data_IF_949341700630
#
_entry.id   IF_949341700630
#
_cell.length_a   1.000
_cell.length_b   1.000
_cell.length_c   1.000
_cell.angle_alpha   90.00
_cell.angle_beta   90.00
_cell.angle_gamma   90.00
#
_symmetry.space_group_name_H-M   'P 1'
#
loop_
_entity.id
_entity.type
_entity.pdbx_description
1 polymer ?
#
# COMPACT_ATOMS: atom_id res chain seq x y z
N UNK A 1 2.51 23.65 10.47
CA UNK A 1 2.60 23.45 10.30
C UNK A 1 3.04 23.05 10.17
N UNK A 2 2.62 22.25 9.94
CA UNK A 2 2.95 21.76 9.28
C UNK A 2 2.66 21.63 8.64
N UNK A 3 2.75 21.57 8.16
CA UNK A 3 2.93 20.65 7.13
C UNK A 3 3.39 19.96 6.90
N UNK A 4 2.86 19.81 6.30
CA UNK A 4 3.10 19.45 6.00
C UNK A 4 3.19 18.67 5.28
N UNK A 5 3.63 18.35 5.66
CA UNK A 5 4.15 17.50 5.14
C UNK A 5 3.65 16.15 4.68
N UNK A 6 3.34 16.52 5.26
CA UNK A 6 3.51 14.90 5.14
C UNK A 6 2.23 14.99 4.73
N UNK A 7 2.58 14.55 5.01
CA UNK A 7 1.57 14.22 3.91
C UNK A 7 1.40 12.94 4.17
N UNK A 8 1.88 12.06 5.24
CA UNK A 8 1.79 10.29 5.66
C UNK A 8 0.45 10.71 6.31
N UNK A 9 -0.81 9.70 5.97
CA UNK A 9 -2.08 9.79 6.76
C UNK A 9 -1.70 8.36 7.57
N UNK A 10 -2.34 8.25 9.08
CA UNK A 10 -2.47 7.56 9.85
C UNK A 10 -3.75 6.69 10.00
N UNK A 11 -4.16 5.54 9.92
CA UNK A 11 -5.34 5.16 10.44
C UNK A 11 -5.01 4.11 11.38
N UNK A 12 -5.97 4.01 12.73
CA UNK A 12 -5.53 3.20 13.62
C UNK A 12 -7.36 2.53 13.69
N UNK A 13 -7.41 1.28 13.54
CA UNK A 13 -8.69 0.90 13.66
C UNK A 13 -8.31 -0.63 14.52
N UNK A 14 -9.13 -1.06 15.79
CA UNK A 14 -9.23 -2.43 16.42
C UNK A 14 -7.68 -3.01 15.83
N UNK A 15 -6.91 -2.72 16.52
CA UNK A 15 -5.35 -2.91 16.71
C UNK A 15 -4.56 -2.69 14.93
N UNK A 16 -5.58 -2.75 14.23
CA UNK A 16 -4.49 -2.19 12.78
C UNK A 16 -4.19 -0.84 12.44
N UNK A 17 -2.52 -0.74 12.13
CA UNK A 17 -2.19 0.61 11.93
C UNK A 17 -2.05 0.24 10.78
N UNK A 18 -2.63 1.32 9.47
CA UNK A 18 -2.10 1.80 8.25
C UNK A 18 -1.67 3.25 7.93
N UNK A 19 -0.32 3.24 7.17
CA UNK A 19 -0.01 4.41 7.11
C UNK A 19 0.12 4.67 5.42
N UNK A 20 -0.62 5.76 4.92
CA UNK A 20 -0.84 6.04 3.84
C UNK A 20 -0.50 7.32 3.27
N UNK A 21 0.17 7.37 1.71
CA UNK A 21 -0.05 9.05 1.18
C UNK A 21 -0.86 9.03 0.03
N UNK A 22 -1.83 9.91 -0.53
CA UNK A 22 -1.82 10.38 -1.48
C UNK A 22 -1.24 10.96 -2.40
N UNK A 23 -0.91 10.71 -3.39
CA UNK A 23 0.10 11.30 -4.53
C UNK A 23 -0.33 12.74 -5.07
N UNK A 24 0.24 13.49 -4.58
CA UNK A 24 -0.16 15.12 -4.87
C UNK A 24 0.36 15.59 -6.37
N UNK A 25 1.19 14.75 -7.36
CA UNK A 25 1.74 14.57 -8.43
C UNK A 25 2.18 13.24 -8.62
N UNK A 26 2.09 13.06 -9.87
CA UNK A 26 2.89 12.00 -10.61
C UNK A 26 3.90 11.71 -9.90
N UNK A 27 3.95 10.16 -9.92
CA UNK A 27 5.54 9.92 -8.87
C UNK A 27 5.36 8.08 -9.54
N UNK A 28 7.11 7.83 -9.33
CA UNK A 28 7.02 6.71 -9.62
C UNK A 28 7.62 5.99 -8.29
N UNK A 29 6.97 4.10 -8.19
CA UNK A 29 7.84 3.42 -7.25
C UNK A 29 8.50 1.75 -8.04
N UNK A 30 9.25 2.45 -7.91
CA UNK A 30 10.35 1.19 -9.08
C UNK A 30 10.19 1.73 -10.78
N UNK A 31 9.44 1.04 -11.37
CA UNK A 31 9.32 1.09 -12.92
C UNK A 31 7.99 1.12 -12.84
N UNK A 32 7.09 1.53 -11.85
CA UNK A 32 5.58 1.68 -11.80
C UNK A 32 5.04 3.09 -11.69
N UNK A 33 4.48 3.45 -12.55
CA UNK A 33 3.92 5.19 -12.22
C UNK A 33 2.71 4.97 -11.65
N UNK A 34 2.90 6.07 -10.82
CA UNK A 34 1.75 6.58 -9.92
C UNK A 34 0.94 7.65 -10.33
N UNK A 35 -0.57 8.21 -10.30
CA UNK A 35 -1.04 9.33 -10.74
C UNK A 35 -1.01 10.17 -9.37
N UNK A 36 -1.30 11.18 -9.94
CA UNK A 36 -1.92 12.17 -9.10
C UNK A 36 -3.45 11.94 -8.59
N UNK A 37 -3.47 11.62 -6.81
CA UNK A 37 -5.01 11.22 -6.58
C UNK A 37 -5.06 9.81 -6.04
N UNK A 38 -3.84 9.09 -6.68
CA UNK A 38 -3.59 7.62 -6.26
C UNK A 38 -3.48 7.73 -4.88
N UNK A 39 -3.28 6.49 -4.51
CA UNK A 39 -2.91 6.30 -2.59
C UNK A 39 -1.59 5.43 -2.78
N UNK A 40 -0.53 5.71 -1.61
CA UNK A 40 0.13 4.96 -1.62
C UNK A 40 0.36 4.25 -0.16
N UNK A 41 -0.06 3.17 -0.27
CA UNK A 41 0.14 2.21 1.02
C UNK A 41 1.41 2.19 1.93
N UNK A 42 1.68 2.73 2.68
CA UNK A 42 3.04 2.46 3.54
C UNK A 42 3.66 1.20 4.58
N UNK A 43 2.56 1.11 4.95
CA UNK A 43 2.72 -0.02 6.06
C UNK A 43 1.39 -0.16 6.16
N UNK A 44 0.70 -1.75 6.64
CA UNK A 44 -0.15 -2.02 7.63
C UNK A 44 0.67 -3.11 8.45
N UNK A 45 0.03 -2.82 9.87
CA UNK A 45 0.73 -4.01 11.12
C UNK A 45 -0.76 -4.07 12.19
N UNK A 46 -0.34 -5.48 12.51
CA UNK A 46 -1.68 -5.90 12.76
C UNK A 46 -0.90 -6.22 14.87
N UNK A 47 -1.49 -5.79 15.48
CA UNK A 47 -1.36 -6.31 16.84
C UNK A 47 -1.94 -8.04 17.01
N UNK A 48 -2.71 -8.50 16.40
CA UNK A 48 -3.27 -9.88 16.39
C UNK A 48 -3.19 -10.40 14.77
N UNK A 49 -2.00 -11.21 14.63
CA UNK A 49 -1.31 -11.29 13.12
C UNK A 49 -2.54 -12.61 12.69
N UNK A 50 -3.60 -12.97 11.78
CA UNK A 50 -4.22 -14.42 11.84
C UNK A 50 -5.49 -14.17 12.06
N UNK A 51 -6.20 -12.54 12.49
CA UNK A 51 -7.27 -13.08 13.32
C UNK A 51 -8.34 -12.26 12.10
N UNK A 52 -7.87 -12.31 10.79
CA UNK A 52 -8.73 -11.89 9.92
C UNK A 52 -8.88 -10.42 9.72
N UNK A 53 -8.81 -10.03 10.53
CA UNK A 53 -9.44 -8.15 11.24
C UNK A 53 -8.42 -7.35 10.12
N UNK A 54 -7.14 -8.03 9.52
CA UNK A 54 -6.38 -6.92 8.80
C UNK A 54 -7.26 -6.71 7.45
N UNK A 55 -7.57 -7.82 7.11
CA UNK A 55 -8.24 -8.15 5.66
C UNK A 55 -9.69 -7.23 5.67
N UNK A 56 -10.22 -6.95 6.34
CA UNK A 56 -11.65 -6.29 6.55
C UNK A 56 -11.15 -5.09 6.67
N UNK A 57 -10.60 -4.39 7.75
CA UNK A 57 -9.69 -3.22 7.41
C UNK A 57 -9.41 -2.77 6.12
N UNK A 58 -8.44 -3.67 5.69
CA UNK A 58 -7.41 -3.10 4.43
C UNK A 58 -8.69 -3.37 3.41
N UNK A 59 -10.10 -3.93 3.30
CA UNK A 59 -10.73 -3.65 2.24
C UNK A 59 -11.77 -2.33 2.64
N UNK A 60 -11.82 -1.92 3.56
CA UNK A 60 -12.29 -0.45 4.26
C UNK A 60 -11.44 0.75 3.63
N UNK A 61 -10.44 0.18 3.69
CA UNK A 61 -9.31 1.22 3.29
C UNK A 61 -9.38 1.07 2.13
N UNK A 62 -9.28 0.19 1.15
CA UNK A 62 -9.64 0.81 -0.47
C UNK A 62 -11.33 0.90 -0.63
N UNK A 63 -12.00 0.52 -0.02
CA UNK A 63 -12.98 1.62 -0.08
C UNK A 63 -13.19 3.26 -0.11
N UNK A 64 -12.55 3.32 0.98
CA UNK A 64 -12.06 4.83 1.03
C UNK A 64 -11.30 5.34 0.00
N UNK A 65 -10.25 5.09 -0.48
CA UNK A 65 -9.65 5.31 -0.91
C UNK A 65 -10.64 5.83 -2.62
N UNK A 66 -10.12 7.08 -3.33
CA UNK A 66 -10.90 7.60 -4.29
C UNK A 66 -10.22 7.07 -5.43
N UNK A 67 -9.11 6.64 -5.50
CA UNK A 67 -8.22 6.03 -7.18
C UNK A 67 -7.92 4.82 -6.62
N UNK A 68 -6.75 4.65 -7.92
CA UNK A 68 -5.98 2.93 -7.28
C UNK A 68 -5.24 3.41 -5.98
N UNK A 69 -4.78 1.91 -5.74
CA UNK A 69 -3.47 1.77 -3.93
C UNK A 69 -3.02 1.18 -4.46
N UNK A 70 -1.32 1.39 -4.05
CA UNK A 70 -0.28 1.50 -4.60
C UNK A 70 0.32 0.92 -3.50
N UNK A 71 1.12 -0.34 -3.28
CA UNK A 71 2.57 -0.50 -2.15
C UNK A 71 3.46 -1.40 -2.68
N UNK A 72 4.55 -0.99 -2.21
CA UNK A 72 5.93 -1.94 -2.53
C UNK A 72 6.19 -2.80 -1.46
N UNK A 73 6.58 -3.38 -1.31
CA UNK A 73 6.82 -5.05 -0.32
C UNK A 73 8.06 -5.61 -0.59
N UNK A 74 9.12 -6.07 0.44
CA UNK A 74 10.33 -6.90 -0.15
C UNK A 74 9.92 -8.09 -0.68
N UNK A 75 10.54 -8.93 -1.67
CA UNK A 75 9.96 -9.89 -2.67
C UNK A 75 10.55 -11.07 -1.59
N UNK A 76 11.43 -11.14 -0.95
CA UNK A 76 11.38 -12.12 0.31
C UNK A 76 10.56 -12.11 1.56
N UNK A 77 9.57 -11.37 1.66
CA UNK A 77 8.78 -11.28 2.55
C UNK A 77 6.98 -12.17 2.01
N UNK A 78 7.98 -13.59 2.09
CA UNK A 78 6.34 -14.28 1.48
C UNK A 78 4.89 -13.85 2.27
N UNK A 79 5.08 -13.97 3.64
CA UNK A 79 4.22 -13.91 4.31
C UNK A 79 3.37 -12.27 3.95
N UNK A 80 3.73 -11.42 3.48
CA UNK A 80 3.29 -10.22 3.17
C UNK A 80 3.19 -10.80 1.67
N UNK A 81 3.79 -10.68 0.81
CA UNK A 81 3.17 -10.91 -0.57
C UNK A 81 2.00 -11.62 -1.01
N UNK A 82 2.02 -12.78 -0.07
CA UNK A 82 0.58 -13.85 -0.08
C UNK A 82 -0.63 -13.05 0.21
N UNK A 83 -0.45 -12.68 1.53
CA UNK A 83 -1.45 -11.34 2.05
C UNK A 83 -1.89 -10.46 0.91
N UNK A 84 -1.50 -9.64 0.11
CA UNK A 84 -1.78 -8.60 -0.99
C UNK A 84 -2.24 -9.62 -1.86
N UNK A 85 -1.46 -10.86 -2.68
CA UNK A 85 -2.55 -11.42 -3.29
C UNK A 85 -3.66 -12.16 -3.11
N UNK A 86 -3.85 -12.40 -1.33
CA UNK A 86 -5.26 -12.51 -1.58
C UNK A 86 -6.16 -11.56 -1.18
N UNK A 87 -5.43 -10.42 -0.88
CA UNK A 87 -6.40 -9.32 -1.21
C UNK A 87 -6.91 -9.00 -2.62
N UNK A 88 -6.42 -9.32 -3.30
CA UNK A 88 -7.13 -9.59 -4.82
C UNK A 88 -6.48 -8.15 -5.35
N UNK A 89 -5.01 -7.76 -5.34
CA UNK A 89 -3.86 -6.77 -5.35
C UNK A 89 -3.39 -7.78 -6.66
N UNK A 90 -2.76 -6.88 -7.58
CA UNK A 90 -2.44 -7.35 -8.84
C UNK A 90 -0.80 -7.22 -8.82
N UNK A 91 0.07 -7.80 -8.95
CA UNK A 91 1.72 -7.46 -9.02
C UNK A 91 2.17 -6.96 -10.29
N UNK A 92 2.44 -5.67 -10.09
CA UNK A 92 2.39 -4.99 -11.85
C UNK A 92 4.14 -4.26 -12.12
N UNK A 93 4.88 -4.76 -11.17
CA UNK A 93 6.30 -4.14 -11.46
C UNK A 93 7.09 -4.63 -9.96
N UNK A 94 8.28 -4.05 -10.21
CA UNK A 94 9.45 -4.29 -9.05
C UNK A 94 10.00 -2.79 -9.17
N UNK A 95 10.71 -3.04 -7.51
CA UNK A 95 11.46 -1.83 -7.21
C UNK A 95 12.58 -2.59 -6.52
N UNK A 96 13.65 -2.15 -5.94
CA UNK A 96 14.84 -1.75 -5.85
C UNK A 96 15.19 -0.95 -4.33
N UNK A 97 15.73 -1.62 -3.08
CA UNK A 97 16.24 -0.54 -2.35
C UNK A 97 17.91 -0.57 -1.80
N UNK A 98 17.90 0.00 -1.42
CA UNK A 98 19.56 0.07 -1.06
C UNK A 98 20.34 -0.32 -1.92
N UNK A 99 20.06 0.74 -2.93
CA UNK A 99 21.17 0.57 -4.46
C UNK A 99 20.56 -0.88 -4.99
N UNK A 100 19.62 -1.45 -5.44
CA UNK A 100 19.64 -2.66 -5.77
C UNK A 100 19.60 -3.84 -5.18
N UNK A 101 20.01 -3.94 -3.69
CA UNK A 101 20.02 -5.09 -3.02
C UNK A 101 19.14 -5.53 -2.57
N UNK A 102 18.09 -5.01 -2.70
CA UNK A 102 16.68 -5.51 -2.21
C UNK A 102 15.95 -5.67 -2.58
N UNK A 103 15.48 -6.59 -3.48
CA UNK A 103 14.63 -6.38 -5.04
C UNK A 103 13.19 -6.37 -3.95
N UNK A 104 12.03 -5.37 -4.65
CA UNK A 104 11.17 -5.57 -3.79
C UNK A 104 9.56 -6.00 -5.20
N UNK A 105 8.50 -5.93 -5.19
CA UNK A 105 7.05 -6.46 -5.78
C UNK A 105 6.63 -4.95 -5.44
N UNK A 106 5.82 -4.73 -6.37
CA UNK A 106 5.01 -3.57 -6.36
C UNK A 106 3.83 -4.12 -7.12
N UNK A 107 2.92 -3.94 -5.96
CA UNK A 107 1.27 -4.10 -5.91
C UNK A 107 0.38 -3.23 -6.50
N UNK A 108 -1.14 -3.17 -7.29
CA UNK A 108 -1.86 -2.66 -7.35
C UNK A 108 -3.31 -2.86 -6.56
N UNK A 109 -4.16 -2.20 -6.31
CA UNK A 109 -5.43 -2.15 -6.04
C UNK A 109 -6.15 -1.32 -6.93
N UNK A 110 -6.78 -1.82 -8.23
CA UNK A 110 -7.06 -0.89 -8.93
C UNK A 110 -8.58 -0.66 -8.58
N UNK A 111 -8.78 0.70 -8.42
CA UNK A 111 -10.81 1.38 -8.01
C UNK A 111 -11.43 0.78 -9.46
N UNK A 112 -12.21 0.44 -9.24
CA UNK A 112 -13.56 0.23 -10.15
C UNK A 112 -14.28 0.97 -10.04
N UNK A 113 -14.38 1.58 -11.46
CA UNK A 113 -15.20 2.53 -11.85
C UNK A 113 -16.66 1.99 -11.79
N UNK A 114 -18.14 2.45 -11.62
CA UNK A 114 -19.15 1.61 -11.58
C UNK A 114 -20.20 2.74 -12.30
#
# INVERSE_FOLDING_TARGET
>A
MKRMIAKKQLILEDGILITFHQAKRRQTIGDVHVRKGDTVLHQIASDSPGSGMAQAILNNFFDYCPRDVFLSVRADNLTANRFYVKMNMNLIGSTNWSKGRLPGNVYVKRKRSS
#
